data_IF_449016592292
#
_entry.id   IF_449016592292
#
_cell.length_a   1.000
_cell.length_b   1.000
_cell.length_c   1.000
_cell.angle_alpha   90.00
_cell.angle_beta   90.00
_cell.angle_gamma   90.00
#
_symmetry.space_group_name_H-M   'P 1'
#
loop_
_entity.id
_entity.type
_entity.pdbx_description
1 polymer ?
#
# COMPACT_ATOMS: atom_id res chain seq x y z
N UNK A 1 6.03 -20.29 6.16
CA UNK A 1 5.14 -19.06 5.66
C UNK A 1 4.89 -19.37 4.14
N UNK A 2 3.64 -18.65 3.73
CA UNK A 2 3.28 -18.48 2.12
C UNK A 2 3.78 -17.60 1.97
N UNK A 3 4.46 -17.88 0.46
CA UNK A 3 5.18 -16.60 -0.26
C UNK A 3 4.25 -15.70 -0.41
N UNK A 4 3.57 -15.55 -0.74
CA UNK A 4 2.56 -14.23 -1.21
C UNK A 4 2.29 -13.74 -0.09
N UNK A 5 2.24 -14.48 1.02
CA UNK A 5 2.50 -13.60 2.63
C UNK A 5 3.37 -12.89 2.61
N UNK A 6 4.85 -13.15 2.27
CA UNK A 6 5.86 -12.70 2.82
C UNK A 6 5.90 -10.93 1.77
N UNK A 7 5.32 -11.27 0.27
CA UNK A 7 5.54 -10.09 -0.66
C UNK A 7 3.74 -8.92 -0.06
N UNK A 8 2.72 -9.76 0.39
CA UNK A 8 1.86 -8.60 1.12
C UNK A 8 1.93 -8.06 2.39
N UNK A 9 2.86 -8.56 3.26
CA UNK A 9 3.36 -7.88 4.50
C UNK A 9 3.68 -6.81 4.37
N UNK A 10 3.51 -6.25 4.98
CA UNK A 10 4.40 -4.73 5.36
C UNK A 10 5.73 -4.42 5.96
N UNK A 11 6.71 -4.42 5.12
CA UNK A 11 8.36 -4.46 6.09
C UNK A 11 7.73 -3.39 7.08
N UNK A 12 8.42 -3.42 7.91
CA UNK A 12 9.33 -2.28 8.66
C UNK A 12 9.84 -0.98 7.93
N UNK A 13 10.01 -0.85 7.04
CA UNK A 13 10.67 0.23 5.92
C UNK A 13 10.01 0.72 5.61
N UNK A 14 9.09 -0.09 5.23
CA UNK A 14 8.17 0.86 4.16
C UNK A 14 6.67 1.18 5.31
N UNK A 15 6.59 0.86 6.30
CA UNK A 15 5.61 1.45 7.49
C UNK A 15 6.26 2.72 7.37
N UNK A 16 7.88 2.82 8.20
CA UNK A 16 7.98 4.49 8.36
C UNK A 16 8.31 5.18 6.97
N UNK A 17 8.67 4.74 5.99
CA UNK A 17 8.49 5.97 4.47
C UNK A 17 7.10 5.82 4.47
N UNK A 18 6.41 5.20 4.70
CA UNK A 18 4.86 5.88 4.18
C UNK A 18 4.26 7.07 5.56
N UNK A 19 4.84 6.45 6.84
CA UNK A 19 4.50 7.33 8.06
C UNK A 19 5.01 8.87 7.43
N UNK A 20 6.36 8.82 7.03
CA UNK A 20 7.15 10.01 6.48
C UNK A 20 6.16 10.86 5.62
N UNK A 21 5.97 9.73 4.69
CA UNK A 21 5.60 10.68 3.09
C UNK A 21 4.12 11.49 3.71
N UNK A 22 3.20 10.80 4.78
CA UNK A 22 1.98 10.79 4.81
C UNK A 22 1.69 11.91 6.09
N UNK A 23 3.05 11.85 6.72
CA UNK A 23 2.95 12.99 7.75
C UNK A 23 2.20 12.90 9.33
N UNK A 24 2.09 10.99 9.29
CA UNK A 24 1.38 10.56 10.63
C UNK A 24 -0.14 11.09 10.75
N UNK A 25 -0.57 10.84 9.46
CA UNK A 25 -1.91 11.92 9.57
C UNK A 25 -2.63 10.84 8.81
N UNK A 26 -4.20 10.67 9.16
CA UNK A 26 -4.75 9.42 8.15
C UNK A 26 -5.08 10.54 6.76
N UNK A 27 -5.00 9.89 5.36
CA UNK A 27 -4.80 10.69 4.45
C UNK A 27 -5.88 11.20 3.81
N UNK A 28 -7.14 10.49 4.31
CA UNK A 28 -8.75 10.15 3.98
C UNK A 28 -9.21 11.67 4.72
N UNK A 29 -8.88 11.93 6.28
CA UNK A 29 -9.84 12.59 7.56
C UNK A 29 -8.91 13.32 7.75
N UNK A 30 -7.65 13.03 7.78
CA UNK A 30 -6.64 13.90 8.29
C UNK A 30 -6.23 14.16 10.13
N UNK A 31 -7.12 13.00 10.59
CA UNK A 31 -6.98 12.80 11.84
C UNK A 31 -5.73 12.38 12.39
N UNK A 32 -5.03 13.08 13.59
CA UNK A 32 -3.89 12.02 13.82
C UNK A 32 -3.62 10.70 14.95
N UNK A 33 -5.17 10.69 15.17
CA UNK A 33 -5.97 10.11 16.39
C UNK A 33 -5.62 8.45 15.60
N UNK A 34 -5.12 7.52 16.06
CA UNK A 34 -5.66 5.67 15.81
C UNK A 34 -4.53 5.60 14.47
N UNK A 35 -3.87 6.88 13.85
CA UNK A 35 -3.38 6.28 12.32
C UNK A 35 -2.27 5.13 12.80
N UNK A 36 -2.23 4.41 11.60
CA UNK A 36 -1.49 3.40 11.55
C UNK A 36 -0.84 3.41 9.70
N UNK A 37 0.40 2.91 9.50
CA UNK A 37 0.87 2.55 8.33
C UNK A 37 0.40 1.69 7.65
N UNK A 38 -0.31 0.88 7.90
CA UNK A 38 -0.72 -0.46 7.44
C UNK A 38 -1.88 -0.67 6.22
N UNK A 39 -2.62 0.58 5.94
CA UNK A 39 -3.74 0.40 5.10
C UNK A 39 -3.22 0.06 3.10
N UNK A 40 -3.91 -0.86 3.10
CA UNK A 40 -3.54 -1.54 1.84
C UNK A 40 -4.39 -0.62 0.77
N UNK A 41 -3.99 -0.03 -0.69
CA UNK A 41 -5.05 0.67 -1.31
C UNK A 41 -5.63 -0.50 -2.14
N UNK A 42 -4.57 -1.32 -2.89
CA UNK A 42 -5.51 -2.79 -3.29
C UNK A 42 -4.87 -3.87 -2.12
N UNK A 43 -6.22 -4.33 -1.65
CA UNK A 43 -5.99 -5.63 -0.57
C UNK A 43 -5.04 -6.71 -0.67
N UNK A 44 -4.84 -6.67 0.35
CA UNK A 44 -4.11 -8.56 0.42
C UNK A 44 -4.75 -9.55 -0.06
N UNK A 45 -6.28 -9.19 0.37
CA UNK A 45 -7.01 -10.35 -0.37
C UNK A 45 -6.94 -10.39 -2.06
N UNK A 46 -6.72 -9.57 -2.65
CA UNK A 46 -6.51 -9.03 -4.32
C UNK A 46 -4.89 -9.09 -4.92
N UNK A 47 -4.35 -9.93 -3.04
CA UNK A 47 -2.90 -10.26 -3.66
C UNK A 47 -2.01 -8.38 -3.95
N UNK A 48 -2.43 -7.41 -3.17
CA UNK A 48 -1.76 -6.27 -2.99
C UNK A 48 -0.56 -6.14 -2.15
N UNK A 49 0.23 -5.49 -2.85
CA UNK A 49 2.03 -6.04 -2.06
C UNK A 49 2.07 -4.68 -0.51
N UNK A 50 2.82 -4.90 -0.08
CA UNK A 50 2.97 -4.79 0.54
C UNK A 50 4.21 -4.28 0.99
N UNK A 51 5.63 -4.64 0.09
CA UNK A 51 6.28 -4.48 0.14
C UNK A 51 6.94 -3.03 -0.66
N UNK A 52 5.55 -2.49 -1.46
CA UNK A 52 5.45 -1.36 -2.60
C UNK A 52 4.47 -0.17 -1.73
N UNK A 53 5.77 0.83 -1.65
CA UNK A 53 5.18 1.99 -0.36
C UNK A 53 3.59 2.84 -1.30
N UNK A 54 4.00 2.70 -2.56
CA UNK A 54 2.93 3.19 -2.89
C UNK A 54 1.36 2.51 -3.26
N UNK A 55 1.57 1.20 -2.65
CA UNK A 55 0.64 0.62 -2.15
C UNK A 55 -0.38 0.69 -1.07
N UNK A 56 0.27 1.09 0.11
CA UNK A 56 0.12 1.63 1.48
C UNK A 56 0.12 2.68 1.82
N UNK A 57 -1.28 3.41 2.48
CA UNK A 57 -1.34 4.54 3.25
C UNK A 57 -1.39 4.54 4.54
N UNK A 58 -1.43 5.57 5.05
CA UNK A 58 -1.87 5.93 6.46
C UNK A 58 -3.04 6.47 6.87
N UNK A 59 -4.19 5.04 8.15
CA UNK A 59 -5.19 5.17 7.69
C UNK A 59 -5.72 5.16 9.21
N UNK A 60 -6.78 6.19 9.41
CA UNK A 60 -7.12 6.13 11.50
C UNK A 60 -7.56 4.72 11.21
N UNK A 61 -8.41 4.24 12.54
CA UNK A 61 -9.15 3.46 12.63
C UNK A 61 -10.25 2.79 11.53
N UNK A 62 -10.85 4.13 12.06
CA UNK A 62 -12.30 4.33 11.29
C UNK A 62 -12.34 4.09 9.89
N UNK A 63 -11.15 4.67 9.20
CA UNK A 63 -11.03 5.42 7.55
C UNK A 63 -10.54 3.74 7.14
N UNK A 64 -9.59 3.10 8.00
CA UNK A 64 -9.58 2.09 7.54
C UNK A 64 -10.90 0.72 7.42
N UNK A 65 -11.47 0.60 8.66
CA UNK A 65 -12.33 -0.10 8.41
C UNK A 65 -13.43 0.43 7.59
N UNK A 66 -13.52 1.46 6.76
CA UNK A 66 -14.53 1.97 5.59
C UNK A 66 -14.02 1.45 4.85
N UNK A 67 -12.67 1.42 4.55
CA UNK A 67 -12.20 1.50 2.85
C UNK A 67 -12.75 -0.21 2.71
N UNK A 68 -11.93 -0.92 4.05
CA UNK A 68 -12.18 -1.90 3.75
C UNK A 68 -13.26 -2.96 3.87
N UNK A 69 -14.33 -2.27 4.76
CA UNK A 69 -15.45 -3.12 4.74
C UNK A 69 -16.45 -2.33 4.52
N UNK A 70 -17.10 -1.44 4.20
CA UNK A 70 -18.08 -0.58 3.60
C UNK A 70 -18.55 -0.81 1.85
N UNK A 71 -19.75 0.11 1.62
CA UNK A 71 -20.22 0.65 0.62
C UNK A 71 -19.25 1.93 0.18
N UNK A 72 -19.01 2.57 0.77
CA UNK A 72 -18.14 3.75 0.32
C UNK A 72 -16.77 3.14 -0.07
N UNK A 73 -15.81 2.07 -0.26
CA UNK A 73 -14.81 2.12 -0.71
C UNK A 73 -14.72 2.24 -2.16
N UNK A 74 -15.47 2.32 -3.08
CA UNK A 74 -15.15 2.77 -4.38
C UNK A 74 -15.25 4.49 -4.44
N UNK A 75 -16.02 4.99 -3.55
CA UNK A 75 -15.30 6.49 -2.95
C UNK A 75 -14.32 7.07 -2.41
N UNK A 76 -13.91 6.36 -1.76
CA UNK A 76 -12.70 6.01 -1.01
C UNK A 76 -11.84 5.92 -1.57
N UNK A 77 -11.84 4.84 -2.70
CA UNK A 77 -10.52 4.48 -3.24
C UNK A 77 -10.33 5.49 -4.54
N UNK A 78 -11.36 5.93 -5.00
CA UNK A 78 -10.80 7.30 -5.78
C UNK A 78 -10.35 8.57 -5.36
N UNK A 79 -10.88 8.66 -3.85
CA UNK A 79 -9.82 10.02 -2.90
C UNK A 79 -8.41 9.55 -2.90
N UNK A 80 -8.01 8.29 -2.52
CA UNK A 80 -6.91 7.52 -2.49
C UNK A 80 -5.65 7.61 -4.30
N UNK A 81 -7.03 7.07 -5.09
CA UNK A 81 -5.91 7.64 -5.89
C UNK A 81 -5.50 8.77 -6.52
N UNK A 82 -6.52 9.91 -6.55
CA UNK A 82 -6.24 11.33 -6.46
C UNK A 82 -5.24 11.56 -5.65
N UNK A 83 -5.05 11.62 -4.78
CA UNK A 83 -3.62 11.67 -3.22
C UNK A 83 -2.43 11.15 -3.84
N UNK A 84 -2.49 9.69 -4.50
CA UNK A 84 -1.34 9.09 -4.91
C UNK A 84 -0.70 9.41 -6.04
N UNK A 85 -1.91 9.92 -7.29
CA UNK A 85 -1.50 10.48 -8.45
C UNK A 85 -0.58 11.89 -7.91
N UNK A 86 -1.82 12.80 -6.80
CA UNK A 86 -0.89 13.67 -6.64
C UNK A 86 0.54 13.63 -5.99
N UNK A 87 1.09 12.97 -5.37
CA UNK A 87 2.21 12.68 -4.38
C UNK A 87 3.28 12.08 -5.76
N UNK A 88 3.02 11.14 -6.46
CA UNK A 88 3.57 10.28 -7.37
C UNK A 88 3.86 10.74 -8.95
N UNK A 89 3.08 11.56 -9.13
CA UNK A 89 2.62 11.72 -10.72
C UNK A 89 1.68 10.92 -11.19
N UNK A 90 1.01 11.53 -12.35
CA UNK A 90 -0.65 10.81 -13.20
C UNK A 90 -0.14 9.58 -13.50
N UNK A 91 1.51 9.69 -13.71
CA UNK A 91 1.98 7.92 -14.23
C UNK A 91 2.86 7.20 -13.22
N UNK A 92 2.11 7.40 -12.38
CA UNK A 92 2.74 6.68 -11.08
C UNK A 92 2.54 5.09 -11.26
N UNK A 93 1.65 4.33 -11.87
CA UNK A 93 1.14 2.73 -11.85
C UNK A 93 0.86 3.06 -13.60
N UNK A 94 0.92 2.39 -14.35
CA UNK A 94 0.35 1.58 -15.62
C UNK A 94 -1.14 1.35 -15.40
N UNK A 95 -1.40 0.44 -14.47
CA UNK A 95 -1.97 -0.35 -14.28
C UNK A 95 -1.93 -1.34 -12.77
N UNK A 96 -3.31 -1.42 -12.20
CA UNK A 96 -3.32 -1.77 -11.05
C UNK A 96 -2.24 -2.79 -10.53
N UNK A 97 -2.04 -3.95 -11.23
CA UNK A 97 -1.07 -5.22 -11.43
C UNK A 97 0.15 -5.23 -11.06
N UNK A 98 0.32 -4.10 -11.42
CA UNK A 98 1.76 -3.60 -10.70
C UNK A 98 1.54 -3.63 -9.29
N UNK A 99 0.60 -3.03 -8.34
CA UNK A 99 0.96 -3.28 -6.88
C UNK A 99 0.60 -4.67 -6.70
N UNK A 100 0.44 -5.63 -7.36
CA UNK A 100 0.25 -7.08 -6.55
C UNK A 100 0.77 -8.18 -7.04
N UNK A 101 1.39 -8.84 -6.58
CA UNK A 101 2.16 -10.15 -6.22
C UNK A 101 1.28 -10.84 -7.26
N UNK A 102 2.61 -11.36 -8.08
CA UNK A 102 2.80 -12.49 -9.27
C UNK A 102 4.03 -12.93 -9.48
N UNK A 103 4.31 -14.66 -9.95
CA UNK A 103 5.38 -15.06 -9.82
C UNK A 103 6.38 -14.98 -9.98
N UNK A 104 6.77 -14.26 -11.14
CA UNK A 104 7.40 -13.34 -11.73
C UNK A 104 8.88 -12.75 -10.74
N UNK A 105 7.69 -12.32 -9.72
CA UNK A 105 8.63 -11.21 -8.60
C UNK A 105 9.49 -12.46 -7.75
N UNK A 106 9.35 -13.50 -7.33
CA UNK A 106 10.62 -14.55 -6.81
C UNK A 106 11.61 -14.29 -7.46
N UNK A 107 11.58 -14.52 -8.98
CA UNK A 107 12.84 -15.07 -9.98
C UNK A 107 13.84 -13.57 -9.33
N UNK A 108 12.76 -12.21 -9.56
CA UNK A 108 13.51 -10.85 -9.82
C UNK A 108 14.13 -10.64 -8.54
N UNK A 109 13.80 -11.11 -7.83
CA UNK A 109 14.31 -10.90 -6.23
C UNK A 109 14.98 -12.09 -5.99
N UNK A 110 15.16 -12.76 -5.85
CA UNK A 110 16.59 -13.85 -6.30
C UNK A 110 17.55 -13.74 -7.13
N UNK A 111 17.39 -13.07 -8.59
CA UNK A 111 18.00 -12.32 -8.78
C UNK A 111 18.36 -11.09 -8.08
N UNK A 112 18.39 -10.31 -7.74
CA UNK A 112 18.73 -9.11 -6.84
C UNK A 112 19.67 -9.46 -5.66
N UNK A 113 18.89 -10.31 -4.60
CA UNK A 113 19.73 -10.74 -3.73
C UNK A 113 21.13 -11.40 -4.16
N UNK A 114 20.96 -12.16 -5.24
CA UNK A 114 22.38 -13.02 -5.87
C UNK A 114 23.60 -12.27 -6.24
N UNK A 115 23.07 -10.76 -6.68
CA UNK A 115 23.78 -9.84 -7.42
C UNK A 115 24.20 -8.78 -6.26
N UNK A 116 23.44 -8.56 -5.15
CA UNK A 116 23.93 -7.97 -4.20
C UNK A 116 24.62 -8.45 -3.52
N UNK A 117 24.71 -9.89 -3.34
CA UNK A 117 25.74 -10.24 -2.09
C UNK A 117 26.99 -9.45 -1.64
#
# INVERSE_FOLDING_TARGET
MHRMTHYTEIPKAVKIRVWERDGGRCVLCGTTRTVSPNAHYIPRSALGLGIDERNIFCACLRCHNLYDNSPQRRDIKDRLTGYLSWRYGDNWITDEDELKYHKGMDYEIKQYEYQGG
#
